data_IF_201541643238
#
_entry.id   IF_201541643238
#
_cell.length_a   1.000
_cell.length_b   1.000
_cell.length_c   1.000
_cell.angle_alpha   90.00
_cell.angle_beta   90.00
_cell.angle_gamma   90.00
#
_symmetry.space_group_name_H-M   'P 1'
#
loop_
_entity.id
_entity.type
_entity.pdbx_description
1 polymer ?
#
# COMPACT_ATOMS: atom_id res chain seq x y z
N UNK A 1 -74.72 6.89 -3.90
CA UNK A 1 -73.89 7.48 -4.92
C UNK A 1 -72.48 7.42 -2.89
N UNK A 2 -71.83 6.62 -3.28
CA UNK A 2 -70.88 6.31 -2.05
C UNK A 2 -69.38 6.58 -2.83
N UNK A 3 -68.88 7.79 -1.80
CA UNK A 3 -67.81 8.44 -2.59
C UNK A 3 -66.69 7.51 -1.87
N UNK A 4 -65.76 6.77 -2.74
CA UNK A 4 -64.82 5.92 -2.33
C UNK A 4 -63.10 6.62 -1.98
N UNK A 5 -63.33 7.31 -0.49
CA UNK A 5 -61.58 8.05 -0.19
C UNK A 5 -59.95 6.99 -0.12
N UNK A 6 -59.92 7.25 -1.65
CA UNK A 6 -58.55 6.56 -1.40
C UNK A 6 -57.28 6.56 -0.75
N UNK A 7 -56.70 5.94 0.30
CA UNK A 7 -55.79 6.72 1.00
C UNK A 7 -54.61 7.21 0.49
N UNK A 8 -54.13 8.83 0.75
CA UNK A 8 -53.13 8.95 0.07
C UNK A 8 -51.98 8.66 0.94
N UNK A 9 -51.09 8.02 0.19
CA UNK A 9 -49.91 7.24 0.89
C UNK A 9 -48.62 8.57 1.21
N UNK A 10 -48.58 8.27 2.29
CA UNK A 10 -47.45 9.28 2.90
C UNK A 10 -46.04 9.28 1.87
N UNK A 11 -46.01 10.55 0.92
CA UNK A 11 -44.45 10.62 0.40
C UNK A 11 -43.32 10.34 1.13
N UNK A 12 -43.25 9.18 0.66
CA UNK A 12 -41.59 8.72 1.19
C UNK A 12 -40.92 9.41 0.95
N UNK A 13 -40.47 10.36 1.87
CA UNK A 13 -39.07 11.42 1.90
C UNK A 13 -37.95 10.74 1.86
N UNK A 14 -37.08 10.88 0.46
CA UNK A 14 -35.63 10.18 0.66
C UNK A 14 -34.95 10.92 1.62
N UNK A 15 -34.15 10.17 2.59
CA UNK A 15 -33.52 10.94 3.35
C UNK A 15 -32.38 12.00 2.31
N UNK A 16 -32.56 13.05 2.92
CA UNK A 16 -32.12 14.52 2.48
C UNK A 16 -30.43 13.99 3.69
N UNK A 17 -29.57 13.42 2.44
CA UNK A 17 -27.98 13.59 2.80
C UNK A 17 -27.91 15.12 3.95
N UNK A 18 -28.09 15.93 4.88
CA UNK A 18 -27.67 16.81 5.36
C UNK A 18 -26.41 17.52 4.40
N UNK A 19 -25.99 18.47 3.95
CA UNK A 19 -25.02 18.83 3.42
C UNK A 19 -23.64 18.69 4.50
N UNK A 20 -23.87 18.68 5.87
CA UNK A 20 -22.72 17.66 6.95
C UNK A 20 -22.17 16.71 6.45
N UNK A 21 -23.30 15.80 6.52
CA UNK A 21 -23.49 14.47 6.27
C UNK A 21 -22.01 14.55 5.05
N UNK A 22 -22.33 14.89 4.06
CA UNK A 22 -21.64 15.08 2.61
C UNK A 22 -20.06 15.65 2.69
N UNK A 23 -19.93 16.72 3.36
CA UNK A 23 -18.77 17.25 3.99
C UNK A 23 -18.06 16.47 5.02
N UNK A 24 -18.95 15.86 5.69
CA UNK A 24 -18.44 15.39 6.79
C UNK A 24 -17.39 13.50 6.05
N UNK A 25 -17.72 12.95 5.29
CA UNK A 25 -17.10 12.02 4.35
C UNK A 25 -15.41 12.67 3.58
N UNK A 26 -15.30 13.39 3.63
CA UNK A 26 -13.95 14.20 3.73
C UNK A 26 -13.42 14.12 4.95
N UNK A 27 -13.52 14.67 5.56
CA UNK A 27 -12.79 14.24 7.00
C UNK A 27 -12.40 12.94 7.26
N UNK A 28 -13.68 12.33 6.80
CA UNK A 28 -13.56 11.20 7.16
C UNK A 28 -11.89 9.65 6.05
N UNK A 29 -11.67 10.61 4.54
CA UNK A 29 -10.78 10.27 4.04
C UNK A 29 -9.59 11.08 4.65
N UNK A 30 -9.51 12.08 5.34
CA UNK A 30 -8.31 12.94 4.94
C UNK A 30 -7.42 12.14 6.63
N UNK A 31 -8.77 11.81 7.70
CA UNK A 31 -8.08 10.40 8.55
C UNK A 31 -7.48 9.55 8.01
N UNK A 32 -8.79 9.08 7.19
CA UNK A 32 -7.73 7.52 6.77
C UNK A 32 -6.18 7.42 5.95
N UNK A 33 -6.22 8.89 5.33
CA UNK A 33 -5.11 9.22 4.72
C UNK A 33 -3.74 9.65 5.89
N UNK A 34 -3.98 10.27 6.36
CA UNK A 34 -3.51 10.61 8.08
C UNK A 34 -2.70 9.44 8.59
N UNK A 35 -3.71 8.54 9.00
CA UNK A 35 -3.73 7.05 9.75
C UNK A 35 -2.49 6.25 8.67
N UNK A 36 -2.95 6.30 7.38
CA UNK A 36 -2.21 5.63 6.65
C UNK A 36 -0.62 6.27 6.60
N UNK A 37 -1.12 7.19 6.10
CA UNK A 37 0.73 8.00 6.21
C UNK A 37 1.63 8.11 7.17
N UNK A 38 1.02 7.86 8.82
CA UNK A 38 1.99 7.89 9.83
C UNK A 38 2.08 6.07 9.92
N UNK A 39 1.44 5.58 9.52
CA UNK A 39 2.23 3.64 9.59
C UNK A 39 3.08 3.90 8.61
N UNK A 40 2.62 4.39 7.76
CA UNK A 40 3.61 4.11 6.60
C UNK A 40 5.10 4.89 6.24
N UNK A 41 5.30 6.15 7.30
CA UNK A 41 6.25 6.37 7.58
C UNK A 41 7.11 5.62 8.53
N UNK A 42 6.76 4.52 9.61
CA UNK A 42 7.42 4.18 10.17
C UNK A 42 7.98 2.72 9.38
N UNK A 43 6.90 2.37 8.39
CA UNK A 43 7.27 0.69 7.55
C UNK A 43 8.05 1.46 6.63
N UNK A 44 8.53 2.78 6.41
CA UNK A 44 9.10 2.69 4.28
C UNK A 44 10.42 3.61 4.85
N UNK A 45 10.26 4.54 6.42
CA UNK A 45 11.28 5.07 6.80
C UNK A 45 12.22 4.37 7.50
N UNK A 46 11.33 3.36 8.24
CA UNK A 46 12.51 2.99 9.20
C UNK A 46 13.44 2.02 8.32
N UNK A 47 13.66 1.55 7.16
CA UNK A 47 14.50 0.55 6.50
C UNK A 47 15.70 1.59 6.17
N UNK A 48 15.49 3.19 5.73
CA UNK A 48 16.05 4.25 5.37
C UNK A 48 17.06 4.47 6.40
N UNK A 49 17.06 3.89 7.38
CA UNK A 49 17.95 4.59 8.53
C UNK A 49 18.89 2.83 8.81
N UNK A 50 18.71 2.14 8.07
CA UNK A 50 19.49 1.11 8.35
C UNK A 50 21.03 1.11 8.57
N UNK A 51 21.46 2.36 7.77
CA UNK A 51 22.73 2.32 7.93
C UNK A 51 22.95 2.86 9.28
N UNK A 52 22.57 3.45 9.97
CA UNK A 52 22.56 3.69 11.37
C UNK A 52 22.00 2.92 12.52
N UNK A 53 21.34 2.31 12.23
CA UNK A 53 21.09 1.46 12.75
C UNK A 53 22.14 0.12 13.16
N UNK A 54 22.34 -0.44 11.82
CA UNK A 54 23.28 -1.28 11.84
C UNK A 54 24.69 -1.18 12.80
N UNK A 55 25.06 1.00 12.65
CA UNK A 55 26.54 1.00 13.53
C UNK A 55 26.13 1.28 15.18
N UNK A 56 24.57 1.71 15.21
CA UNK A 56 24.43 2.12 16.96
C UNK A 56 23.98 0.92 17.30
N UNK A 57 23.40 0.07 16.67
CA UNK A 57 23.08 -1.65 17.59
C UNK A 57 24.49 -2.99 17.13
N UNK A 58 25.01 -2.08 16.69
CA UNK A 58 25.98 -2.97 16.55
C UNK A 58 26.14 -4.57 15.31
N UNK A 59 24.90 -4.33 14.87
CA UNK A 59 24.30 -5.41 14.08
C UNK A 59 25.06 -6.02 12.91
N UNK A 60 25.13 -7.34 12.55
CA UNK A 60 25.93 -7.66 11.31
C UNK A 60 24.67 -7.16 9.84
N UNK A 61 25.09 -7.30 9.08
CA UNK A 61 23.80 -7.37 7.72
C UNK A 61 23.20 -8.59 7.77
N UNK A 62 22.97 -9.72 8.24
CA UNK A 62 22.01 -10.58 9.04
C UNK A 62 21.06 -10.19 9.47
N UNK A 63 21.66 -9.78 10.83
CA UNK A 63 21.20 -9.30 12.04
C UNK A 63 20.28 -7.96 11.81
N UNK A 64 20.50 -7.28 10.65
CA UNK A 64 19.95 -5.97 10.18
C UNK A 64 18.64 -6.67 9.55
N UNK A 65 19.11 -7.49 8.33
CA UNK A 65 17.86 -8.11 7.80
C UNK A 65 16.69 -8.67 8.43
N UNK A 66 17.10 -9.14 9.66
CA UNK A 66 16.54 -9.80 10.46
C UNK A 66 15.09 -8.99 11.21
N UNK A 67 16.04 -7.77 12.13
CA UNK A 67 15.49 -6.40 12.13
C UNK A 67 14.69 -5.76 11.68
N UNK A 68 15.01 -5.45 10.49
CA UNK A 68 13.62 -4.97 9.77
C UNK A 68 13.12 -5.43 9.41
N UNK A 69 13.42 -6.82 8.55
CA UNK A 69 12.32 -7.79 7.88
C UNK A 69 11.31 -7.88 8.92
N UNK A 70 11.37 -7.90 9.98
CA UNK A 70 10.31 -8.52 11.56
C UNK A 70 9.21 -7.44 11.02
N UNK A 71 9.50 -6.15 11.09
CA UNK A 71 7.86 -4.99 10.87
C UNK A 71 7.47 -5.60 9.35
N UNK A 72 8.13 -6.00 8.74
CA UNK A 72 7.43 -6.44 7.21
C UNK A 72 6.68 -7.94 7.48
N UNK A 73 7.49 -9.07 8.58
CA UNK A 73 6.88 -10.11 8.83
C UNK A 73 5.53 -9.97 9.80
N UNK A 74 5.59 -8.80 10.40
CA UNK A 74 3.89 -8.26 11.08
C UNK A 74 2.83 -8.02 10.52
N UNK A 75 3.28 -6.55 9.75
CA UNK A 75 2.26 -6.79 8.83
C UNK A 75 1.74 -7.75 7.85
N UNK A 76 2.47 -8.49 7.24
CA UNK A 76 1.87 -9.74 6.46
C UNK A 76 1.06 -10.70 7.34
N UNK A 77 1.31 -11.00 8.64
CA UNK A 77 0.95 -12.04 9.02
C UNK A 77 -0.10 -11.06 9.90
N UNK A 78 -0.54 -10.21 10.03
CA UNK A 78 -1.51 -9.28 10.66
C UNK A 78 -3.24 -9.01 10.13
N UNK A 79 -2.48 -8.59 8.93
CA UNK A 79 -3.33 -7.74 7.75
C UNK A 79 -4.96 -8.40 8.07
N UNK A 80 -4.70 -9.96 7.30
CA UNK A 80 -6.01 -10.65 7.18
C UNK A 80 -6.52 -10.46 8.86
N UNK A 81 -6.47 -10.95 9.56
CA UNK A 81 -6.90 -10.98 11.38
C UNK A 81 -7.21 -9.65 11.46
N UNK A 82 -6.56 -8.14 11.10
CA UNK A 82 -6.92 -7.39 11.91
C UNK A 82 -8.50 -6.88 10.80
N UNK A 83 -8.28 -7.79 9.13
CA UNK A 83 -9.40 -7.11 8.37
C UNK A 83 -10.89 -7.85 8.92
N UNK A 84 -10.87 -9.05 9.59
CA UNK A 84 -11.85 -9.94 10.35
C UNK A 84 -12.06 -9.13 11.66
N UNK A 85 -11.17 -9.03 12.18
CA UNK A 85 -11.60 -7.95 13.51
C UNK A 85 -12.15 -6.45 13.12
N UNK A 86 -12.02 -6.29 11.68
CA UNK A 86 -12.74 -5.19 11.27
C UNK A 86 -13.97 -5.06 11.17
N UNK A 87 -14.13 -6.11 10.46
CA UNK A 87 -15.86 -6.50 10.25
C UNK A 87 -16.46 -7.07 11.52
N UNK A 88 -16.30 -7.34 12.70
CA UNK A 88 -16.62 -7.73 13.65
C UNK A 88 -16.88 -6.60 14.54
N UNK A 89 -15.73 -5.86 15.38
CA UNK A 89 -15.46 -4.51 16.15
C UNK A 89 -16.60 -2.91 14.90
N UNK A 90 -16.07 -3.25 13.59
CA UNK A 90 -15.79 -1.90 13.02
C UNK A 90 -14.17 -0.99 13.02
N UNK A 91 -14.65 -0.29 11.75
CA UNK A 91 -13.36 0.26 11.52
C UNK A 91 -12.83 1.18 12.51
N UNK A 92 -13.88 2.05 13.43
CA UNK A 92 -13.76 3.11 14.04
C UNK A 92 -12.79 2.70 15.56
N UNK A 93 -13.58 1.24 15.98
CA UNK A 93 -12.43 0.76 17.02
C UNK A 93 -11.10 -0.01 17.08
N UNK A 94 -10.88 -0.76 15.43
CA UNK A 94 -10.00 -1.92 15.02
C UNK A 94 -9.07 -0.31 14.92
N UNK A 95 -9.25 0.76 14.41
CA UNK A 95 -8.46 1.85 13.46
C UNK A 95 -8.01 2.39 14.92
N UNK A 96 -8.43 3.18 15.63
CA UNK A 96 -8.20 3.16 16.99
C UNK A 96 -7.40 2.77 18.02
N UNK A 97 -7.21 1.50 18.47
CA UNK A 97 -6.70 0.32 18.94
C UNK A 97 -5.26 -0.08 18.36
N UNK A 98 -5.45 -0.09 16.88
CA UNK A 98 -3.98 -0.11 16.44
C UNK A 98 -2.91 1.20 16.45
N UNK A 99 -3.91 1.99 15.80
CA UNK A 99 -2.98 3.47 16.24
C UNK A 99 -2.31 3.37 17.29
N UNK A 100 -2.87 3.90 18.45
CA UNK A 100 -2.49 4.11 19.98
C UNK A 100 -1.68 2.92 20.32
N UNK A 101 -1.99 1.08 19.78
CA UNK A 101 -0.96 0.25 20.08
C UNK A 101 0.44 0.44 19.51
N UNK A 102 -0.06 0.85 18.16
CA UNK A 102 1.25 1.42 17.68
C UNK A 102 2.31 2.11 17.80
N UNK A 103 1.29 3.46 18.68
CA UNK A 103 2.20 4.79 19.08
C UNK A 103 2.93 3.89 20.68
N UNK A 104 1.92 3.13 21.36
CA UNK A 104 2.71 2.65 22.41
C UNK A 104 3.97 1.92 22.27
N UNK A 105 4.09 0.80 21.20
CA UNK A 105 5.22 0.44 20.98
C UNK A 105 6.37 1.06 20.58
N UNK A 106 6.15 1.93 19.66
CA UNK A 106 7.01 2.47 19.01
C UNK A 106 7.52 3.63 20.23
N UNK A 107 6.76 4.14 21.19
CA UNK A 107 7.13 4.76 22.71
C UNK A 107 7.60 3.82 23.47
N UNK A 108 7.49 2.59 23.53
CA UNK A 108 8.42 1.73 24.52
C UNK A 108 9.99 1.39 23.58
N UNK A 109 9.83 1.12 22.27
CA UNK A 109 11.08 1.30 21.99
C UNK A 109 11.73 2.30 21.97
N UNK A 110 11.30 3.83 22.07
CA UNK A 110 12.00 4.86 21.91
C UNK A 110 12.80 4.51 23.45
N UNK A 111 11.86 4.61 24.47
CA UNK A 111 12.47 4.44 25.97
C UNK A 111 13.32 3.08 26.33
N UNK A 112 12.59 1.82 25.57
CA UNK A 112 14.29 1.03 26.46
C UNK A 112 14.41 0.06 24.96
N UNK A 113 14.49 0.14 23.77
CA UNK A 113 14.77 -0.45 23.03
C UNK A 113 16.13 0.14 22.05
N UNK A 114 16.55 1.17 22.50
CA UNK A 114 17.75 2.03 21.84
C UNK A 114 18.86 1.77 22.63
N UNK A 115 20.15 1.83 21.81
CA UNK A 115 21.45 1.94 22.56
C UNK A 115 21.40 2.81 23.40
N UNK A 116 22.11 2.64 24.94
CA UNK A 116 22.37 3.15 25.80
C UNK A 116 23.61 3.90 25.66
N UNK A 117 24.90 5.04 26.11
CA UNK A 117 25.85 5.39 26.48
C UNK A 117 26.82 4.09 26.41
N UNK A 118 26.45 2.99 27.23
CA UNK A 118 27.29 1.81 28.11
C UNK A 118 26.63 0.61 27.53
N UNK A 119 25.13 0.80 27.06
CA UNK A 119 24.49 -0.71 26.86
C UNK A 119 24.14 -0.77 25.13
N UNK A 120 24.25 -1.89 24.58
CA UNK A 120 23.75 -1.85 23.43
C UNK A 120 22.43 -3.34 23.65
N UNK A 121 21.08 -2.76 23.56
CA UNK A 121 20.10 -4.17 23.77
C UNK A 121 20.50 -4.84 22.59
N UNK A 122 19.84 -6.34 23.25
CA UNK A 122 20.33 -7.20 21.98
C UNK A 122 19.42 -6.89 21.48
N UNK A 123 19.99 -7.65 20.07
CA UNK A 123 19.49 -7.60 18.80
C UNK A 123 17.74 -8.79 18.49
N UNK A 124 17.14 -8.96 19.23
CA UNK A 124 15.88 -9.45 19.75
C UNK A 124 15.01 -8.66 20.32
N UNK A 125 15.30 -7.87 21.02
CA UNK A 125 14.53 -6.39 21.34
C UNK A 125 14.13 -5.48 20.13
N UNK A 126 15.04 -4.98 19.35
CA UNK A 126 14.35 -4.53 18.34
C UNK A 126 13.80 -5.48 17.37
N UNK A 127 14.58 -6.19 17.30
CA UNK A 127 13.46 -7.29 16.46
C UNK A 127 12.46 -7.54 16.25
N UNK A 128 11.66 -7.95 18.04
CA UNK A 128 10.74 -7.96 18.57
C UNK A 128 9.63 -6.88 18.21
N UNK A 129 10.25 -5.77 19.30
CA UNK A 129 9.22 -4.19 19.10
C UNK A 129 9.16 -4.35 17.52
N UNK A 130 9.66 -4.39 17.00
CA UNK A 130 9.15 -3.67 15.58
C UNK A 130 8.19 -5.10 15.06
N UNK A 131 8.74 -6.16 14.93
CA UNK A 131 7.35 -6.91 14.65
C UNK A 131 6.33 -6.94 15.38
N UNK A 132 6.14 -6.10 16.56
CA UNK A 132 4.75 -5.73 17.25
C UNK A 132 4.18 -4.44 16.68
N UNK A 133 5.29 -3.58 16.37
CA UNK A 133 4.66 -2.26 15.39
C UNK A 133 4.48 -2.72 14.15
N UNK A 134 5.02 -4.11 13.65
CA UNK A 134 4.19 -4.45 12.38
C UNK A 134 3.00 -4.83 12.40
N UNK A 135 2.42 -5.89 13.10
CA UNK A 135 1.50 -6.53 14.31
C UNK A 135 0.03 -5.35 14.35
N UNK A 136 0.80 -4.54 15.18
CA UNK A 136 0.04 -3.77 15.39
C UNK A 136 -0.75 -2.78 14.07
N UNK A 137 0.41 -2.04 14.10
CA UNK A 137 0.13 -1.16 12.53
C UNK A 137 -0.84 -1.86 11.28
N UNK A 138 -0.23 -3.30 11.30
CA UNK A 138 -1.08 -3.83 9.90
C UNK A 138 -2.59 -3.80 10.28
N UNK A 139 -3.65 -3.31 11.04
CA UNK A 139 -4.80 -2.95 11.46
C UNK A 139 -5.16 -1.63 10.49
N UNK A 140 -4.29 -0.54 10.44
CA UNK A 140 -4.88 0.80 10.03
C UNK A 140 -5.41 0.09 8.11
N UNK A 141 -4.67 -0.65 7.86
CA UNK A 141 -4.56 -0.26 6.29
C UNK A 141 -6.40 -0.84 6.02
N UNK A 142 -6.66 -1.74 6.85
CA UNK A 142 -8.18 -2.94 6.24
C UNK A 142 -9.04 -1.98 6.80
N UNK A 143 -9.00 -1.09 8.51
CA UNK A 143 -9.64 -0.16 9.38
C UNK A 143 -10.19 1.00 8.23
N UNK A 144 -9.18 1.83 8.16
CA UNK A 144 -9.34 3.14 7.24
C UNK A 144 -9.98 3.11 6.02
N UNK A 145 -9.40 1.93 4.99
CA UNK A 145 -9.84 1.13 3.86
C UNK A 145 -11.81 1.31 4.01
N UNK A 146 -11.72 0.35 4.80
CA UNK A 146 -13.37 -0.17 5.13
C UNK A 146 -14.44 0.85 5.42
N UNK A 147 -13.72 2.25 5.90
CA UNK A 147 -14.50 3.45 6.54
C UNK A 147 -14.41 4.38 5.40
N UNK A 148 -13.65 4.30 4.72
CA UNK A 148 -14.07 5.22 3.24
C UNK A 148 -14.77 4.73 2.10
N UNK A 149 -14.93 3.31 2.17
CA UNK A 149 -16.15 2.55 1.14
C UNK A 149 -17.15 3.09 1.86
N UNK A 150 -17.75 2.21 3.54
CA UNK A 150 -18.58 2.55 4.03
C UNK A 150 -19.03 4.48 3.71
N UNK A 151 -18.29 5.29 3.42
CA UNK A 151 -18.85 6.87 3.26
C UNK A 151 -18.98 7.23 2.40
N UNK A 152 -18.58 6.72 1.11
CA UNK A 152 -18.61 7.46 -0.32
C UNK A 152 -19.21 6.38 -0.86
N UNK A 153 -19.91 6.99 -2.01
CA UNK A 153 -21.16 6.42 -2.63
C UNK A 153 -20.45 5.46 -4.23
N UNK A 154 -20.99 4.68 -4.20
CA UNK A 154 -21.05 3.48 -5.49
C UNK A 154 -20.61 4.79 -6.61
N UNK A 155 -19.29 4.93 -7.89
CA UNK A 155 -19.45 6.30 -8.15
C UNK A 155 -18.39 7.08 -7.83
N UNK A 156 -17.88 6.99 -6.54
CA UNK A 156 -17.21 8.26 -5.99
C UNK A 156 -15.74 6.98 -4.81
N UNK A 157 -16.09 5.79 -4.78
CA UNK A 157 -15.29 4.74 -4.19
C UNK A 157 -13.56 4.73 -4.94
N UNK A 158 -13.92 4.66 -6.08
CA UNK A 158 -12.66 4.38 -7.00
C UNK A 158 -11.65 5.30 -6.36
N UNK A 159 -12.17 6.66 -6.97
CA UNK A 159 -11.45 7.93 -6.16
C UNK A 159 -10.71 8.37 -4.82
N UNK A 160 -11.67 7.90 -3.80
CA UNK A 160 -11.65 7.92 -2.40
C UNK A 160 -10.53 7.12 -2.60
N UNK A 161 -10.82 5.97 -2.57
CA UNK A 161 -9.80 4.80 -2.32
C UNK A 161 -8.35 5.16 -2.81
N UNK A 162 -8.24 5.98 -4.11
CA UNK A 162 -7.02 5.99 -5.09
C UNK A 162 -6.39 7.25 -4.08
N UNK A 163 -7.21 8.04 -3.60
CA UNK A 163 -6.63 9.60 -2.37
C UNK A 163 -6.53 8.40 -1.54
N UNK A 164 -7.06 8.15 -0.57
CA UNK A 164 -6.15 7.17 0.37
C UNK A 164 -5.43 6.46 0.46
N UNK A 165 -4.57 6.04 -1.07
CA UNK A 165 -3.75 5.03 -1.40
C UNK A 165 -2.51 5.70 -1.74
N UNK A 166 -2.74 6.96 -1.55
CA UNK A 166 -1.60 7.75 -1.77
C UNK A 166 -0.47 8.37 -0.55
N UNK A 167 -1.10 7.81 0.27
CA UNK A 167 -0.62 8.38 1.82
C UNK A 167 0.41 7.24 2.29
N UNK A 168 0.63 5.66 1.46
CA UNK A 168 1.49 5.14 1.51
C UNK A 168 2.76 5.85 0.77
N UNK A 169 2.86 6.10 -0.29
CA UNK A 169 4.45 6.67 -0.97
C UNK A 169 4.90 8.38 -0.38
N UNK A 170 3.03 8.96 0.08
CA UNK A 170 3.45 10.24 1.31
C UNK A 170 4.15 9.83 2.85
N UNK A 171 3.92 9.34 3.37
CA UNK A 171 4.16 8.15 4.58
C UNK A 171 5.43 7.97 4.46
N UNK A 172 5.92 7.35 3.72
CA UNK A 172 7.37 7.18 3.27
C UNK A 172 8.59 8.04 2.67
N UNK A 173 8.44 9.23 1.59
CA UNK A 173 8.53 9.79 1.61
C UNK A 173 8.73 10.74 3.08
N UNK A 174 8.11 10.98 3.47
CA UNK A 174 8.41 11.63 5.28
C UNK A 174 8.94 11.18 5.90
N UNK A 175 9.48 9.63 6.26
CA UNK A 175 10.14 9.21 6.98
C UNK A 175 11.26 8.94 5.92
N UNK A 176 11.35 8.60 4.85
CA UNK A 176 12.90 9.30 4.60
C UNK A 176 13.68 10.42 4.49
N UNK A 177 12.95 11.26 4.77
CA UNK A 177 13.50 12.93 4.50
C UNK A 177 13.77 12.99 6.50
N UNK A 178 12.76 12.73 7.19
CA UNK A 178 12.98 12.98 8.49
C UNK A 178 13.72 12.37 9.67
N UNK A 179 13.72 10.66 9.10
CA UNK A 179 14.27 9.96 9.98
C UNK A 179 15.82 9.62 9.59
N UNK A 180 16.46 9.46 8.79
CA UNK A 180 17.99 9.92 8.59
C UNK A 180 18.40 10.54 9.51
N UNK A 181 18.42 12.19 9.08
CA UNK A 181 19.11 13.38 9.80
C UNK A 181 19.05 12.94 11.33
N UNK A 182 17.86 12.67 11.79
CA UNK A 182 17.40 12.39 13.02
C UNK A 182 18.10 11.38 13.84
N UNK A 183 18.05 10.39 12.95
CA UNK A 183 19.05 8.83 13.60
C UNK A 183 20.46 9.37 13.77
N UNK A 184 21.16 10.43 12.81
CA UNK A 184 22.63 10.51 12.70
C UNK A 184 22.97 10.97 14.08
N UNK A 185 21.58 12.26 13.78
CA UNK A 185 22.11 13.31 15.01
C UNK A 185 21.55 13.19 16.60
N UNK A 186 20.65 12.19 16.49
CA UNK A 186 20.68 11.82 18.04
C UNK A 186 19.71 10.71 18.42
N UNK A 187 20.05 9.48 17.25
CA UNK A 187 20.19 8.11 17.59
C UNK A 187 18.71 7.57 17.42
N UNK A 188 18.34 6.95 17.66
CA UNK A 188 16.81 6.11 17.92
C UNK A 188 15.88 6.42 18.32
N UNK A 189 15.94 7.27 19.73
CA UNK A 189 14.84 7.12 20.30
C UNK A 189 14.07 8.41 19.87
N UNK A 190 14.43 9.32 19.61
CA UNK A 190 14.16 10.68 18.21
C UNK A 190 13.18 10.16 17.69
N UNK A 191 13.71 9.20 16.72
CA UNK A 191 13.06 8.33 15.72
C UNK A 191 12.06 7.44 15.97
N UNK A 192 12.22 7.03 17.20
CA UNK A 192 11.13 6.01 17.77
C UNK A 192 9.41 7.07 18.12
N UNK A 193 10.41 7.68 18.78
CA UNK A 193 9.73 9.06 19.43
C UNK A 193 8.30 10.21 18.91
N UNK A 194 8.96 10.19 17.21
CA UNK A 194 8.47 10.68 16.58
C UNK A 194 7.57 10.17 15.79
N UNK A 195 7.84 8.52 15.39
CA UNK A 195 7.01 7.98 14.73
C UNK A 195 5.81 7.34 15.60
N UNK A 196 5.83 7.33 16.89
CA UNK A 196 4.92 7.23 17.96
C UNK A 196 3.83 8.08 17.81
N UNK A 197 4.25 9.61 18.27
CA UNK A 197 3.72 11.09 17.89
C UNK A 197 2.64 10.86 16.69
N UNK A 198 3.61 10.83 14.99
CA UNK A 198 2.47 10.66 14.42
C UNK A 198 1.04 9.59 14.41
N UNK A 199 1.21 8.53 14.80
CA UNK A 199 0.51 7.55 15.56
C UNK A 199 -0.22 7.79 16.17
N UNK A 200 -0.19 8.33 17.32
CA UNK A 200 -0.51 9.05 18.58
C UNK A 200 -1.90 10.14 18.10
N UNK A 201 -1.08 11.33 17.09
CA UNK A 201 -1.92 12.71 16.52
C UNK A 201 -3.16 11.93 15.73
N UNK A 202 -2.73 11.22 14.83
CA UNK A 202 -3.66 10.22 13.66
C UNK A 202 -5.06 9.74 14.51
N UNK A 203 -4.08 8.64 15.93
CA UNK A 203 -5.17 8.60 16.48
C UNK A 203 -6.15 9.37 17.25
N UNK A 204 -5.76 10.28 18.01
CA UNK A 204 -6.88 11.34 18.45
C UNK A 204 -7.36 11.79 18.06
N UNK A 205 -7.14 12.61 16.33
CA UNK A 205 -8.03 12.58 15.31
C UNK A 205 -8.96 12.10 14.62
N UNK A 206 -8.76 10.62 14.98
CA UNK A 206 -9.83 9.13 14.70
C UNK A 206 -10.57 9.77 15.49
N UNK A 207 -10.37 9.61 16.70
CA UNK A 207 -11.10 9.27 17.85
C UNK A 207 -12.13 10.53 18.14
N UNK A 208 -11.49 11.38 17.59
CA UNK A 208 -12.27 12.87 17.25
C UNK A 208 -13.23 13.12 16.30
N UNK A 209 -13.06 12.39 14.96
CA UNK A 209 -13.69 12.58 13.81
C UNK A 209 -14.39 11.64 13.52
N UNK A 210 -13.74 10.14 13.27
CA UNK A 210 -13.78 8.94 12.83
C UNK A 210 -15.40 8.51 13.67
N UNK A 211 -16.77 8.65 13.48
CA UNK A 211 -17.97 7.71 13.53
C UNK A 211 -17.84 7.01 12.82
N UNK A 212 -19.20 6.00 13.48
CA UNK A 212 -19.74 4.83 12.46
C UNK A 212 -20.58 5.41 11.62
N UNK A 213 -20.60 5.19 10.08
CA UNK A 213 -21.39 5.24 9.43
C UNK A 213 -23.29 5.38 9.99
N UNK A 214 -24.20 6.30 9.57
CA UNK A 214 -25.20 6.54 9.96
C UNK A 214 -25.73 4.91 9.00
N UNK A 215 -26.07 3.88 10.04
CA UNK A 215 -26.34 2.60 9.44
C UNK A 215 -27.80 2.95 8.61
N UNK A 216 -27.52 2.64 7.22
CA UNK A 216 -28.10 2.25 6.09
C UNK A 216 -28.42 1.49 6.65
N UNK A 217 -30.03 0.65 6.78
CA UNK A 217 -29.90 -0.58 6.90
C UNK A 217 -29.79 -1.56 5.85
N UNK A 218 -29.02 -2.58 6.94
CA UNK A 218 -28.51 -3.29 5.65
C UNK A 218 -29.96 -4.39 5.99
N UNK A 219 -29.80 -4.30 4.71
CA UNK A 219 -31.15 -5.58 4.34
C UNK A 219 -31.07 -6.89 4.74
N UNK A 220 -31.64 -7.57 5.51
CA UNK A 220 -31.80 -8.58 6.19
C UNK A 220 -30.88 -9.40 5.13
N UNK A 221 -31.11 -9.58 3.62
CA UNK A 221 -30.51 -10.19 2.64
C UNK A 221 -29.27 -10.55 2.33
N UNK A 222 -28.54 -9.38 3.31
CA UNK A 222 -26.81 -8.95 3.00
C UNK A 222 -26.68 -10.16 4.01
N UNK A 223 -27.44 -10.96 5.07
CA UNK A 223 -26.72 -11.51 6.23
C UNK A 223 -26.32 -12.78 5.56
N UNK A 224 -27.12 -12.89 4.29
CA UNK A 224 -26.67 -14.54 3.94
C UNK A 224 -25.67 -14.64 2.52
N UNK A 225 -24.99 -13.69 2.70
CA UNK A 225 -23.38 -13.54 1.72
C UNK A 225 -22.42 -14.31 2.53
N UNK A 226 -21.96 -15.59 1.31
CA UNK A 226 -21.08 -16.45 1.89
C UNK A 226 -19.83 -15.35 2.11
N UNK A 227 -19.11 -16.27 3.06
CA UNK A 227 -17.58 -15.81 3.84
C UNK A 227 -16.89 -15.25 2.61
N UNK A 228 -16.52 -14.26 2.97
CA UNK A 228 -15.17 -13.52 1.19
C UNK A 228 -14.10 -14.56 1.14
N UNK A 229 -13.59 -15.04 2.15
CA UNK A 229 -12.38 -15.91 1.95
C UNK A 229 -13.17 -17.41 1.38
N UNK A 230 -14.36 -17.92 1.26
CA UNK A 230 -14.94 -18.28 -0.03
C UNK A 230 -15.06 -18.08 -1.15
N UNK A 231 -15.10 -16.83 -1.62
CA UNK A 231 -15.17 -16.39 -3.08
C UNK A 231 -14.27 -16.06 -3.60
N UNK A 232 -14.33 -17.14 -4.97
CA UNK A 232 -13.18 -17.51 -5.82
C UNK A 232 -12.73 -15.85 -6.27
N UNK A 233 -13.63 -15.56 -6.59
CA UNK A 233 -13.59 -13.65 -7.10
C UNK A 233 -12.64 -12.78 -6.11
N UNK A 234 -13.41 -12.98 -5.16
CA UNK A 234 -11.85 -12.06 -4.02
C UNK A 234 -10.28 -12.65 -3.83
N UNK A 235 -10.40 -13.58 -3.81
CA UNK A 235 -9.27 -14.66 -3.65
C UNK A 235 -8.34 -14.42 -5.06
N UNK A 236 -9.19 -13.93 -6.10
CA UNK A 236 -8.91 -14.25 -7.75
C UNK A 236 -7.76 -12.38 -7.93
N UNK A 237 -8.73 -11.73 -7.17
CA UNK A 237 -8.27 -10.19 -7.24
C UNK A 237 -7.33 -9.97 -6.32
N UNK A 238 -7.06 -10.93 -5.03
CA UNK A 238 -6.32 -10.48 -4.02
C UNK A 238 -4.68 -11.05 -4.17
N UNK A 239 -4.93 -12.23 -4.97
CA UNK A 239 -3.59 -13.06 -5.67
C UNK A 239 -3.24 -12.05 -6.82
N UNK A 240 -4.17 -11.57 -7.66
CA UNK A 240 -3.34 -10.96 -8.90
C UNK A 240 -3.10 -9.31 -8.42
N UNK A 241 -3.99 -8.96 -7.24
CA UNK A 241 -3.16 -7.32 -6.84
C UNK A 241 -1.49 -7.84 -6.12
N UNK A 242 -1.62 -8.75 -5.02
CA UNK A 242 -0.24 -9.44 -4.94
C UNK A 242 0.70 -9.67 -5.89
N UNK A 243 0.36 -10.27 -7.18
CA UNK A 243 1.27 -10.59 -8.18
C UNK A 243 1.62 -9.69 -8.77
N UNK A 244 1.02 -8.56 -8.56
CA UNK A 244 0.88 -7.34 -9.66
C UNK A 244 2.10 -6.38 -8.92
N UNK A 245 1.92 -6.80 -7.28
CA UNK A 245 2.91 -6.14 -6.78
C UNK A 245 4.60 -6.21 -6.63
N UNK A 246 4.67 -7.17 -7.20
CA UNK A 246 6.26 -7.50 -7.65
C UNK A 246 6.62 -6.67 -8.33
N UNK A 247 6.46 -6.36 -9.77
CA UNK A 247 7.40 -5.40 -10.55
C UNK A 247 7.18 -4.16 -9.31
N UNK A 248 6.61 -3.81 -9.22
CA UNK A 248 6.17 -2.15 -8.60
C UNK A 248 7.12 -2.25 -7.21
N UNK A 249 7.48 -3.33 -6.36
CA UNK A 249 8.54 -3.33 -5.11
C UNK A 249 9.90 -3.60 -5.93
N UNK A 250 9.58 -3.97 -6.83
CA UNK A 250 11.63 -4.45 -7.82
C UNK A 250 11.89 -3.16 -7.70
N UNK A 251 10.65 -1.95 -8.46
CA UNK A 251 11.30 -0.58 -8.80
C UNK A 251 11.60 -0.03 -7.86
N UNK A 252 10.67 0.24 -6.77
CA UNK A 252 10.92 0.91 -5.54
C UNK A 252 12.42 0.66 -4.48
N UNK A 253 12.84 -1.17 -4.48
CA UNK A 253 13.23 -0.98 -3.87
C UNK A 253 14.76 -0.82 -4.49
N UNK A 254 14.96 -1.09 -6.02
CA UNK A 254 15.77 -1.70 -6.14
C UNK A 254 16.45 -1.01 -7.82
N UNK A 255 15.22 0.28 -8.20
CA UNK A 255 15.79 0.87 -9.29
C UNK A 255 16.88 1.75 -8.82
N UNK A 256 16.85 2.43 -8.33
CA UNK A 256 18.06 3.50 -7.43
C UNK A 256 19.42 2.77 -7.45
N UNK A 257 19.40 1.18 -6.71
CA UNK A 257 20.69 0.41 -7.38
C UNK A 257 21.07 -0.35 -9.07
N UNK A 258 20.34 -0.36 -9.74
CA UNK A 258 19.77 -0.52 -11.04
C UNK A 258 20.42 0.71 -11.72
N UNK A 259 20.17 1.78 -12.08
CA UNK A 259 20.82 3.00 -12.31
C UNK A 259 22.21 3.10 -11.76
N UNK A 260 22.53 3.34 -10.50
CA UNK A 260 24.14 3.63 -10.12
C UNK A 260 25.06 2.52 -11.24
N UNK A 261 24.47 0.87 -10.71
CA UNK A 261 25.18 0.14 -10.69
C UNK A 261 25.41 -0.36 -11.98
N UNK A 262 24.60 -0.54 -12.77
CA UNK A 262 24.35 -1.12 -14.25
C UNK A 262 24.20 0.27 -15.11
N UNK A 263 23.42 1.38 -14.94
CA UNK A 263 23.37 2.80 -15.85
C UNK A 263 24.39 3.53 -15.61
N UNK A 264 25.40 3.33 -14.74
CA UNK A 264 26.56 4.10 -14.04
C UNK A 264 25.73 5.75 -13.96
N UNK A 265 24.16 6.03 -13.50
CA UNK A 265 23.65 7.38 -13.89
C UNK A 265 24.12 7.98 -12.70
N UNK A 266 24.05 9.88 -12.79
CA UNK A 266 24.60 10.07 -12.10
C UNK A 266 23.34 10.16 -10.28
N UNK A 267 23.89 10.94 -9.55
CA UNK A 267 22.74 10.66 -8.20
C UNK A 267 21.46 11.58 -8.39
N UNK A 268 21.51 13.20 -9.10
CA UNK A 268 20.84 13.80 -9.80
C UNK A 268 20.16 13.42 -10.44
N UNK A 269 20.34 12.24 -11.70
CA UNK A 269 19.77 11.38 -12.55
C UNK A 269 18.35 10.81 -11.78
N UNK A 270 19.02 9.87 -10.75
CA UNK A 270 18.29 8.73 -10.27
C UNK A 270 17.21 9.31 -9.39
N UNK A 271 17.41 10.67 -8.39
CA UNK A 271 17.03 11.36 -7.47
C UNK A 271 15.76 11.76 -8.68
N UNK A 272 15.98 12.36 -9.36
CA UNK A 272 14.82 13.17 -10.53
C UNK A 272 14.07 11.68 -10.98
N UNK A 273 14.44 10.29 -11.37
CA UNK A 273 13.76 9.32 -11.97
C UNK A 273 13.05 9.19 -10.85
N UNK A 274 13.47 8.50 -9.33
CA UNK A 274 13.01 8.21 -8.26
C UNK A 274 11.53 9.46 -8.21
N UNK A 275 11.80 10.66 -8.05
CA UNK A 275 10.88 11.37 -7.50
C UNK A 275 9.64 11.46 -8.92
N UNK A 276 10.24 11.48 -9.62
CA UNK A 276 9.28 11.27 -11.08
C UNK A 276 8.17 9.81 -10.97
N UNK A 277 8.95 9.19 -11.16
CA UNK A 277 8.04 7.51 -10.99
C UNK A 277 7.17 8.04 -9.25
N UNK A 278 7.47 8.60 -8.42
CA UNK A 278 6.43 8.73 -6.95
C UNK A 278 5.37 9.86 -7.32
N UNK A 279 5.84 10.51 -7.90
CA UNK A 279 4.34 11.57 -8.84
C UNK A 279 3.99 11.83 -9.35
N UNK A 280 4.26 10.48 -10.54
CA UNK A 280 3.67 10.25 -11.82
C UNK A 280 2.54 9.08 -11.23
N UNK A 281 3.07 7.84 -10.34
CA UNK A 281 2.57 6.92 -9.45
C UNK A 281 1.35 7.49 -8.93
N UNK A 282 1.40 8.64 -7.65
CA UNK A 282 0.36 9.25 -7.13
C UNK A 282 -0.76 10.08 -8.33
N UNK A 283 -0.52 10.35 -9.27
CA UNK A 283 -1.01 11.31 -10.38
C UNK A 283 -2.48 9.99 -10.73
N UNK A 284 -1.59 9.16 -11.35
CA UNK A 284 -2.15 7.79 -12.35
C UNK A 284 -2.98 7.10 -11.14
N UNK A 285 -2.56 7.04 -10.03
CA UNK A 285 -3.85 6.26 -9.08
C UNK A 285 -5.01 7.19 -8.83
N UNK A 286 -4.81 8.35 -8.98
CA UNK A 286 -6.05 9.84 -8.46
C UNK A 286 -6.73 9.48 -9.93
N UNK A 287 -6.25 9.67 -10.94
CA UNK A 287 -6.83 9.51 -12.34
C UNK A 287 -7.51 8.12 -12.79
N UNK A 288 -7.16 6.91 -12.39
CA UNK A 288 -7.30 5.69 -12.76
C UNK A 288 -8.99 5.67 -11.70
N UNK A 289 -8.52 6.32 -10.54
CA UNK A 289 -9.58 5.85 -9.34
C UNK A 289 -10.98 7.01 -10.34
N UNK A 290 -10.91 7.94 -10.60
CA UNK A 290 -11.97 8.83 -11.02
C UNK A 290 -12.31 8.83 -12.28
N UNK A 291 -11.62 7.63 -13.26
CA UNK A 291 -12.02 7.80 -14.66
C UNK A 291 -12.76 6.43 -14.62
N UNK A 292 -12.13 5.33 -13.74
CA UNK A 292 -13.23 3.92 -13.19
C UNK A 292 -14.38 4.11 -12.65
N UNK A 293 -14.39 5.29 -11.57
CA UNK A 293 -15.84 5.37 -11.31
C UNK A 293 -16.47 6.30 -12.28
N UNK A 294 -16.42 6.75 -13.01
CA UNK A 294 -17.17 7.37 -13.96
C UNK A 294 -17.71 6.31 -15.26
N UNK A 295 -17.02 5.09 -15.42
CA UNK A 295 -16.97 4.38 -16.55
C UNK A 295 -17.57 3.03 -16.30
N UNK A 296 -17.40 2.71 -15.06
CA UNK A 296 -18.12 1.36 -14.16
C UNK A 296 -16.78 0.11 -15.25
N UNK A 297 -15.68 0.29 -15.42
CA UNK A 297 -15.27 -0.27 -15.91
C UNK A 297 -13.95 -0.89 -15.32
N UNK A 298 -13.85 -1.25 -14.00
CA UNK A 298 -12.75 -1.52 -13.28
C UNK A 298 -11.91 -2.88 -13.23
N UNK A 299 -12.76 -3.82 -14.26
CA UNK A 299 -11.93 -5.47 -13.96
C UNK A 299 -10.95 -5.11 -15.30
N UNK A 300 -12.01 -4.09 -16.91
CA UNK A 300 -11.17 -3.95 -17.45
C UNK A 300 -9.90 -3.38 -17.62
N UNK A 301 -10.22 -2.44 -16.37
CA UNK A 301 -8.68 -0.99 -16.61
C UNK A 301 -7.58 -2.18 -16.05
N UNK A 302 -8.23 -2.95 -14.86
CA UNK A 302 -6.73 -3.99 -14.29
C UNK A 302 -6.61 -4.56 -14.63
N UNK A 303 -7.27 -5.33 -16.02
CA UNK A 303 -6.77 -6.32 -17.40
C UNK A 303 -5.94 -5.53 -17.87
N UNK A 304 -6.17 -4.35 -18.65
CA UNK A 304 -5.65 -3.56 -19.53
C UNK A 304 -4.21 -3.02 -18.91
N UNK A 305 -4.50 -2.57 -17.42
CA UNK A 305 -2.95 -2.37 -16.66
C UNK A 305 -1.84 -2.89 -16.49
N UNK A 306 -2.53 -4.37 -16.18
CA UNK A 306 -1.72 -5.33 -16.17
C UNK A 306 -1.06 -5.46 -17.38
N UNK A 307 -1.59 -5.82 -18.49
CA UNK A 307 -1.24 -5.99 -19.77
C UNK A 307 -0.09 -5.13 -20.14
N UNK A 308 -0.69 -3.65 -20.08
CA UNK A 308 0.59 -2.50 -20.16
C UNK A 308 1.57 -2.95 -19.60
N UNK A 309 1.55 -2.79 -18.37
CA UNK A 309 2.28 -3.10 -17.43
C UNK A 309 3.59 -4.80 -17.78
N UNK A 310 2.95 -5.21 -18.49
CA UNK A 310 4.04 -6.73 -18.91
C UNK A 310 4.49 -6.32 -19.74
N UNK A 311 3.79 -5.75 -21.28
CA UNK A 311 3.93 -5.10 -21.90
C UNK A 311 5.68 -4.10 -21.63
N UNK A 312 5.39 -3.13 -20.88
CA UNK A 312 6.00 -2.27 -20.61
C UNK A 312 7.50 -2.81 -19.61
N UNK A 313 7.45 -3.87 -19.03
CA UNK A 313 8.39 -4.07 -17.77
C UNK A 313 9.37 -5.55 -19.36
N UNK A 314 8.41 -6.09 -19.92
CA UNK A 314 9.05 -6.69 -21.15
C UNK A 314 10.23 -6.07 -21.83
N UNK A 315 9.38 -4.75 -22.50
CA UNK A 315 10.57 -4.08 -23.50
C UNK A 315 11.59 -3.18 -22.96
N UNK A 316 11.56 -3.31 -20.87
CA UNK A 316 12.80 -2.55 -20.76
C UNK A 316 13.71 -3.70 -20.54
N UNK A 317 13.08 -5.33 -20.22
CA UNK A 317 13.82 -6.13 -20.11
C UNK A 317 14.97 -6.57 -21.65
N UNK A 318 14.23 -6.53 -22.43
CA UNK A 318 14.81 -6.45 -23.66
C UNK A 318 15.80 -5.80 -24.05
N UNK A 319 15.18 -3.80 -23.74
CA UNK A 319 16.09 -2.49 -24.11
C UNK A 319 17.50 -2.47 -23.09
N UNK A 320 17.33 -3.73 -21.72
CA UNK A 320 18.63 -3.53 -20.83
C UNK A 320 18.98 -4.95 -21.01
N UNK A 321 18.74 -6.06 -22.02
CA UNK A 321 19.74 -6.85 -22.45
C UNK A 321 20.72 -6.41 -23.63
N UNK A 322 19.95 -5.86 -24.47
CA UNK A 322 20.63 -5.32 -25.57
C UNK A 322 21.50 -3.98 -24.88
N UNK A 323 21.37 -3.17 -23.94
CA UNK A 323 22.24 -2.46 -23.50
C UNK A 323 23.38 -2.82 -22.92
N UNK A 324 23.40 -4.48 -22.52
CA UNK A 324 24.48 -5.16 -21.75
C UNK A 324 25.12 -5.84 -22.53
N UNK A 325 24.50 -6.37 -23.83
CA UNK A 325 25.04 -6.81 -25.00
C UNK A 325 26.02 -5.98 -25.64
N UNK A 326 26.09 -4.45 -25.55
CA UNK A 326 26.72 -3.44 -26.75
C UNK A 326 27.18 -3.17 -25.73
N UNK A 327 27.13 -3.49 -24.49
CA UNK A 327 28.62 -2.66 -23.45
C UNK A 327 29.91 -2.67 -23.71
N UNK A 328 30.75 -1.31 -23.83
CA UNK A 328 32.19 -1.37 -23.76
C UNK A 328 32.61 -1.14 -22.59
N UNK A 329 33.46 -1.92 -22.01
CA UNK A 329 34.37 -1.82 -20.90
C UNK A 329 33.18 -2.11 -19.40
N UNK A 330 32.15 -2.49 -19.96
CA UNK A 330 31.19 -2.46 -18.79
C UNK A 330 30.29 -1.40 -18.45
N UNK A 331 30.58 -0.18 -20.00
CA UNK A 331 29.60 1.33 -20.01
C UNK A 331 28.72 0.78 -21.17
N UNK A 332 27.25 0.86 -20.40
CA UNK A 332 26.41 1.08 -21.92
C UNK A 332 26.19 2.41 -22.78
N UNK A 333 25.78 2.41 -23.93
CA UNK A 333 25.67 3.68 -24.70
C UNK A 333 24.91 4.51 -24.26
N UNK A 334 25.85 5.80 -24.41
CA UNK A 334 25.19 6.62 -23.41
C UNK A 334 23.79 7.05 -24.61
N UNK A 335 23.40 7.00 -25.57
CA UNK A 335 22.15 7.95 -25.71
C UNK A 335 21.02 6.26 -25.56
N UNK A 336 21.09 4.96 -24.80
CA UNK A 336 20.71 4.04 -24.16
C UNK A 336 19.82 4.03 -22.91
N UNK A 337 20.72 4.86 -21.96
CA UNK A 337 20.42 5.28 -20.59
C UNK A 337 19.18 6.55 -20.76
N UNK A 338 18.74 7.34 -21.63
CA UNK A 338 17.29 8.16 -21.23
C UNK A 338 16.73 7.19 -21.72
N UNK A 339 16.36 6.19 -22.53
CA UNK A 339 15.25 5.03 -23.49
C UNK A 339 14.89 4.57 -22.36
N UNK A 340 16.14 4.02 -21.02
CA UNK A 340 16.15 3.31 -20.04
C UNK A 340 15.07 3.96 -19.33
N UNK A 341 15.33 4.59 -18.68
CA UNK A 341 15.11 5.68 -17.96
C UNK A 341 13.40 5.97 -18.51
N UNK A 342 13.27 6.35 -19.16
CA UNK A 342 11.76 6.75 -19.70
C UNK A 342 11.26 5.52 -19.78
N UNK A 343 11.28 4.54 -19.86
CA UNK A 343 10.85 3.31 -19.90
C UNK A 343 10.85 2.58 -18.65
N UNK A 344 11.45 2.78 -17.97
CA UNK A 344 11.41 2.49 -16.33
C UNK A 344 10.83 3.33 -15.59
N UNK A 345 10.57 4.34 -15.72
CA UNK A 345 9.60 5.74 -15.38
C UNK A 345 8.47 5.16 -15.85
N UNK A 346 7.69 4.95 -17.39
CA UNK A 346 6.86 4.77 -17.46
C UNK A 346 6.20 3.05 -16.76
N UNK A 347 6.59 2.63 -17.06
CA UNK A 347 6.58 0.95 -16.39
C UNK A 347 6.30 0.97 -15.12
N UNK A 348 7.24 1.94 -14.01
CA UNK A 348 6.90 1.54 -12.85
C UNK A 348 5.58 2.91 -12.48
N UNK A 349 5.15 4.08 -12.87
CA UNK A 349 4.02 4.55 -13.07
C UNK A 349 2.54 3.41 -13.39
N UNK A 350 2.62 2.91 -14.27
CA UNK A 350 1.54 2.09 -14.89
C UNK A 350 1.31 0.50 -13.95
N UNK A 351 2.44 0.46 -13.24
CA UNK A 351 2.57 -0.94 -12.13
C UNK A 351 1.58 -0.57 -10.74
N UNK A 352 1.73 1.12 -10.88
CA UNK A 352 1.41 1.66 -9.50
C UNK A 352 -0.01 1.83 -9.92
N UNK A 353 -0.43 2.04 -10.88
CA UNK A 353 -1.95 2.99 -11.53
C UNK A 353 -3.04 1.93 -10.91
N UNK A 354 -2.93 0.79 -10.61
CA UNK A 354 -3.52 0.02 -10.29
C UNK A 354 -4.65 -0.06 -8.79
N UNK A 355 -3.68 0.63 -7.63
CA UNK A 355 -3.92 0.54 -6.29
C UNK A 355 -5.48 0.73 -6.04
N UNK A 356 -6.00 2.14 -5.96
CA UNK A 356 -7.13 2.49 -5.79
C UNK A 356 -8.93 1.67 -6.36
N UNK A 357 -8.08 1.45 -7.56
CA UNK A 357 -9.20 0.81 -8.45
C UNK A 357 -9.62 -1.04 -8.10
N UNK A 358 -8.05 -1.62 -7.81
CA UNK A 358 -8.24 -2.56 -7.36
C UNK A 358 -8.53 -2.88 -5.87
N UNK A 359 -8.37 -2.32 -4.80
CA UNK A 359 -9.13 -2.38 -3.15
C UNK A 359 -10.43 -2.03 -3.84
N UNK A 360 -10.87 -1.15 -4.34
CA UNK A 360 -12.54 -0.69 -4.79
C UNK A 360 -13.15 -1.55 -5.51
N UNK A 361 -12.26 -2.40 -5.99
CA UNK A 361 -13.15 -3.80 -7.09
C UNK A 361 -13.55 -5.09 -6.06
N UNK A 362 -12.22 -5.09 -4.83
CA UNK A 362 -11.75 -6.02 -3.73
C UNK A 362 -13.05 -5.68 -2.99
N UNK A 363 -13.20 -4.79 -2.59
CA UNK A 363 -14.50 -4.74 -1.20
C UNK A 363 -15.44 -4.17 -1.67
N UNK A 364 -15.70 -3.97 -3.21
CA UNK A 364 -17.20 -4.20 -3.71
C UNK A 364 -17.60 -5.83 -3.95
N UNK A 365 -16.47 -6.89 -4.33
CA UNK A 365 -17.02 -7.77 -4.50
C UNK A 365 -17.28 -8.83 -3.06
N UNK A 366 -16.88 -8.61 -2.11
CA UNK A 366 -16.90 -8.75 -0.63
C UNK A 366 -18.34 -8.65 -0.38
N UNK A 367 -18.58 -7.37 -0.78
CA UNK A 367 -20.16 -7.14 -0.33
C UNK A 367 -19.70 -6.41 1.05
N UNK A 368 -20.96 -5.34 1.79
CA UNK A 368 -20.55 -4.73 2.45
C UNK A 368 -20.25 -5.06 4.24
N UNK A 369 -20.47 -6.36 4.33
CA UNK A 369 -20.33 -6.60 5.60
C UNK A 369 -18.79 -7.68 5.51
N UNK A 370 -18.12 -7.16 4.32
CA UNK A 370 -16.62 -7.96 4.68
C UNK A 370 -15.93 -7.55 3.78
N UNK A 371 -16.03 -6.03 3.65
CA UNK A 371 -15.14 -5.25 3.43
C UNK A 371 -13.42 -5.39 3.84
N UNK A 372 -13.66 -5.17 5.48
CA UNK A 372 -12.73 -5.58 6.19
C UNK A 372 -11.39 -6.45 5.87
N UNK A 373 -12.61 -7.90 6.03
CA UNK A 373 -11.61 -9.01 5.61
C UNK A 373 -10.95 -9.49 4.27
N UNK A 374 -11.75 -8.75 2.84
CA UNK A 374 -11.57 -8.71 1.87
C UNK A 374 -10.05 -8.01 1.80
N UNK A 375 -10.10 -6.41 2.18
CA UNK A 375 -8.77 -6.02 2.01
C UNK A 375 -7.77 -5.70 2.88
N UNK A 376 -7.85 -7.08 4.19
CA UNK A 376 -7.06 -7.90 4.50
C UNK A 376 -6.46 -8.75 4.10
N UNK A 377 -7.20 -9.72 2.83
CA UNK A 377 -6.48 -10.80 2.65
C UNK A 377 -5.24 -9.74 1.06
N UNK A 378 -6.48 -8.97 0.75
CA UNK A 378 -5.53 -8.17 -0.85
C UNK A 378 -3.91 -7.96 -0.23
N UNK A 379 -4.00 -7.04 1.36
CA UNK A 379 -2.83 -6.47 1.76
C UNK A 379 -1.97 -7.50 2.06
N UNK A 380 -2.90 -8.73 2.63
CA UNK A 380 -1.62 -9.76 3.13
C UNK A 380 -1.11 -10.73 1.35
N UNK A 381 -1.24 -10.52 0.74
CA UNK A 381 -0.83 -11.43 -0.34
C UNK A 381 0.07 -10.06 -0.85
N UNK A 382 -0.10 -8.35 -0.93
CA UNK A 382 0.87 -7.86 -1.41
C UNK A 382 2.18 -7.75 -0.45
N UNK A 383 1.66 -7.73 1.28
CA UNK A 383 2.86 -7.19 1.68
C UNK A 383 4.15 -8.67 2.06
N UNK A 384 3.24 -10.20 1.65
CA UNK A 384 3.96 -11.55 1.07
C UNK A 384 4.89 -11.31 0.03
N UNK A 385 4.04 -11.16 -1.13
CA UNK A 385 4.65 -10.63 -2.48
C UNK A 385 6.33 -9.74 -2.39
N UNK A 386 5.70 -8.19 -1.25
CA UNK A 386 6.73 -7.52 -0.62
C UNK A 386 8.08 -8.06 -0.13
N UNK A 387 7.58 -9.18 0.80
CA UNK A 387 8.84 -9.84 1.31
C UNK A 387 9.32 -10.67 0.31
N UNK A 388 9.08 -11.68 -0.93
CA UNK A 388 9.39 -12.38 -1.68
C UNK A 388 9.71 -11.47 -2.60
N UNK A 389 9.65 -10.73 -2.94
CA UNK A 389 10.49 -9.82 -4.14
C UNK A 389 11.79 -9.28 -3.78
N UNK A 390 11.98 -8.72 -1.83
CA UNK A 390 13.23 -8.47 -1.30
C UNK A 390 13.91 -9.40 -1.53
N UNK A 391 13.55 -10.89 -1.25
CA UNK A 391 14.60 -11.91 -1.60
C UNK A 391 14.85 -12.69 -2.72
N UNK A 392 13.92 -12.63 -3.81
CA UNK A 392 14.40 -12.85 -4.88
C UNK A 392 14.97 -11.85 -6.35
N UNK A 393 14.42 -10.44 -5.94
CA UNK A 393 15.93 -9.97 -6.87
C UNK A 393 16.91 -9.81 -6.53
N UNK A 394 17.36 -9.55 -5.38
CA UNK A 394 19.25 -10.11 -5.38
C UNK A 394 19.47 -11.57 -5.22
N UNK A 395 18.69 -12.77 -5.30
CA UNK A 395 19.30 -13.93 -6.03
C UNK A 395 19.13 -13.67 -7.57
N UNK A 396 17.95 -13.46 -8.05
CA UNK A 396 18.33 -13.22 -9.57
C UNK A 396 18.84 -12.87 -10.11
N UNK A 397 19.94 -11.51 -9.30
CA UNK A 397 21.26 -10.93 -9.68
C UNK A 397 22.21 -11.93 -9.46
N UNK A 398 22.08 -11.93 -8.61
CA UNK A 398 23.87 -13.46 -8.34
C UNK A 398 23.35 -14.38 -9.16
N UNK A 399 22.65 -14.84 -9.79
CA UNK A 399 22.50 -16.12 -11.08
C UNK A 399 22.74 -15.87 -12.77
N UNK A 400 22.00 -14.48 -12.57
CA UNK A 400 21.73 -13.64 -14.04
C UNK A 400 22.17 -12.44 -13.82
N UNK A 401 21.34 -11.32 -14.73
CA UNK A 401 21.28 -9.80 -14.64
C UNK A 401 20.41 -9.21 -14.47
N UNK A 402 20.03 -7.65 -14.97
CA UNK A 402 19.14 -6.77 -14.34
C UNK A 402 18.02 -6.88 -15.24
N UNK A 403 18.12 -7.15 -16.91
CA UNK A 403 17.82 -8.40 -17.74
C UNK A 403 16.37 -8.77 -17.43
N UNK A 404 16.85 -10.30 -16.59
CA UNK A 404 15.88 -11.28 -15.89
C UNK A 404 14.87 -10.74 -14.76
N UNK A 405 15.48 -9.61 -14.09
CA UNK A 405 14.72 -9.05 -12.99
C UNK A 405 13.71 -8.25 -13.51
N UNK A 406 13.28 -7.22 -14.84
CA UNK A 406 12.69 -6.99 -15.71
C UNK A 406 11.76 -7.53 -16.14
N UNK A 407 12.05 -8.92 -16.52
CA UNK A 407 11.58 -10.09 -17.54
C UNK A 407 10.77 -10.93 -16.04
N UNK A 408 11.36 -11.05 -15.16
CA UNK A 408 10.29 -11.51 -13.69
C UNK A 408 9.08 -10.58 -13.54
N UNK A 409 9.19 -9.63 -13.84
CA UNK A 409 8.38 -8.24 -13.53
C UNK A 409 7.39 -8.22 -14.21
N UNK A 410 7.88 -8.04 -15.89
CA UNK A 410 6.53 -8.68 -17.03
C UNK A 410 5.88 -9.76 -16.75
N UNK A 411 6.67 -11.12 -16.48
CA UNK A 411 5.65 -12.46 -16.51
C UNK A 411 4.73 -12.13 -15.25
N UNK A 412 5.54 -11.49 -13.55
CA UNK A 412 4.25 -11.24 -12.80
C UNK A 412 3.16 -10.55 -13.41
N UNK A 413 3.61 -9.66 -14.02
CA UNK A 413 2.20 -8.63 -15.03
C UNK A 413 0.92 -9.38 -15.60
N UNK A 414 1.40 -10.30 -16.26
CA UNK A 414 1.00 -11.17 -17.18
C UNK A 414 0.25 -12.14 -16.58
N UNK A 415 0.86 -13.09 -15.82
CA UNK A 415 0.22 -13.57 -14.90
C UNK A 415 -0.88 -13.09 -13.95
N UNK A 416 -0.72 -11.82 -13.33
CA UNK A 416 -1.94 -10.88 -12.99
C UNK A 416 -2.82 -10.88 -13.46
N UNK A 417 -2.24 -10.72 -15.01
CA UNK A 417 -3.77 -10.27 -16.13
C UNK A 417 -4.28 -11.60 -16.32
N UNK A 418 -4.14 -12.85 -16.65
CA UNK A 418 -4.59 -14.01 -16.79
C UNK A 418 -5.33 -14.22 -15.60
N UNK A 419 -5.04 -14.02 -13.93
CA UNK A 419 -6.16 -14.04 -13.00
C UNK A 419 -6.95 -12.99 -12.42
N UNK A 420 -6.85 -11.73 -13.13
CA UNK A 420 -7.87 -11.02 -12.66
C UNK A 420 -9.43 -11.46 -13.19
N UNK A 421 -9.99 -11.02 -12.57
CA UNK A 421 -11.76 -11.16 -13.16
C UNK A 421 -11.61 -10.46 -14.81
N UNK A 422 -12.28 -11.50 -15.82
CA UNK A 422 -13.22 -10.77 -16.50
C UNK A 422 -14.25 -9.78 -16.96
N UNK A 423 -14.14 -8.65 -17.26
CA UNK A 423 -15.89 -7.81 -17.29
C UNK A 423 -16.66 -8.83 -17.59
N UNK A 424 -17.75 -8.68 -17.01
CA UNK A 424 -19.02 -8.90 -17.48
C UNK A 424 -19.51 -8.93 -18.53
N UNK A 425 -19.73 -9.62 -19.50
CA UNK A 425 -20.41 -9.60 -20.70
C UNK A 425 -21.40 -8.71 -20.81
N UNK A 426 -21.80 -7.81 -21.09
CA UNK A 426 -22.87 -6.70 -21.71
C UNK A 426 -23.93 -7.88 -22.03
N UNK A 427 -25.09 -8.05 -21.06
CA UNK A 427 -26.38 -8.49 -22.00
C UNK A 427 -27.24 -7.89 -22.59
#
# INVERSE_FOLDING_TARGET
MTVSTSPVMPAVTSPTHSEDQYRHRWKILSIGVLANASFSAAFAGIPVTAIFMRSDYRLDNTQLGLVLGALGLGVALSELPWGVLTDRWGDRRVLLCGLFATALALAALALWGVPGTTDVPPMWLPATGLLLVGVLGGSVNGASGRAVMAWFREGERGLAMSIRQTAVPLGGGIGAVLLPPLAAAHGFAPVFGLLSLFCAISGVLAWRWLHEPPVLAVSAAAVTAGSALRDIGVWRVALAIGILCFPQVSVLTFAAIFLHDAGHASLLLITITMAAIQIGAALMRIWSGRWTDRRGNRRSYLRTCSLLSAVLYGGLAALVAVASGAAINGNWPQWMLPAIVFLLVTAAICASAWHGVAYTELATLAGASQVGTALGLGNTCVFLVFFLAAQAVPLLLKWQSWSVVWLAGSLAALLAWQIFLRPARAQ
#
